data_IF_578513156039
#
_entry.id   IF_578513156039
#
_cell.length_a   1.000
_cell.length_b   1.000
_cell.length_c   1.000
_cell.angle_alpha   90.00
_cell.angle_beta   90.00
_cell.angle_gamma   90.00
#
_symmetry.space_group_name_H-M   'P 1'
#
loop_
_entity.id
_entity.type
_entity.pdbx_description
1 polymer ?
#
# COMPACT_ATOMS: atom_id res chain seq x y z
N UNK A 1 -0.65 4.56 -37.45
CA UNK A 1 -1.96 4.25 -36.32
C UNK A 1 -1.08 3.77 -35.31
N UNK A 2 -1.17 4.03 -34.19
CA UNK A 2 -0.47 3.07 -32.55
C UNK A 2 -1.02 2.07 -32.65
N UNK A 3 -0.64 0.86 -33.07
CA UNK A 3 -1.48 -0.34 -32.47
C UNK A 3 -1.17 -1.08 -31.18
N UNK A 4 -2.30 -0.64 -30.47
CA UNK A 4 -3.29 -0.79 -29.17
C UNK A 4 -2.87 -2.80 -29.06
N UNK A 5 -2.38 -3.16 -29.91
CA UNK A 5 -2.46 -4.62 -29.76
C UNK A 5 -1.31 -5.05 -28.51
N UNK A 6 -0.23 -4.52 -28.11
CA UNK A 6 1.04 -4.62 -27.53
C UNK A 6 0.83 -3.61 -26.05
N UNK A 7 -0.09 -2.67 -26.30
CA UNK A 7 -1.11 -1.70 -25.19
C UNK A 7 -1.79 -2.79 -24.41
N UNK A 8 -2.69 -3.21 -24.76
CA UNK A 8 -3.88 -4.44 -24.31
C UNK A 8 -3.09 -5.45 -23.59
N UNK A 9 -1.59 -6.21 -24.72
CA UNK A 9 -1.48 -7.24 -23.80
C UNK A 9 -0.38 -6.72 -22.43
N UNK A 10 0.00 -5.57 -23.01
CA UNK A 10 1.21 -5.06 -21.64
C UNK A 10 0.03 -4.89 -20.33
N UNK A 11 -0.91 -4.22 -20.90
CA UNK A 11 -1.99 -3.54 -19.41
C UNK A 11 -2.21 -5.20 -18.98
N UNK A 12 -2.50 -5.97 -19.60
CA UNK A 12 -3.12 -7.23 -18.98
C UNK A 12 -2.45 -8.12 -18.22
N UNK A 13 -0.81 -7.88 -18.72
CA UNK A 13 0.05 -8.53 -17.66
C UNK A 13 0.16 -7.77 -16.92
N UNK A 14 0.32 -5.95 -17.07
CA UNK A 14 0.47 -5.38 -15.64
C UNK A 14 -0.71 -5.26 -14.47
N UNK A 15 -1.65 -5.82 -15.18
CA UNK A 15 -3.30 -5.85 -14.42
C UNK A 15 -3.08 -7.18 -13.17
N UNK A 16 -2.21 -7.91 -13.81
CA UNK A 16 -2.25 -9.16 -13.19
C UNK A 16 -0.72 -9.15 -12.34
N UNK A 17 0.12 -8.22 -12.66
CA UNK A 17 0.92 -8.28 -11.96
C UNK A 17 0.76 -7.34 -10.44
N UNK A 18 0.34 -6.77 -10.76
CA UNK A 18 -0.64 -5.23 -9.79
C UNK A 18 -1.38 -6.47 -8.65
N UNK A 19 -2.64 -7.35 -9.29
CA UNK A 19 -2.97 -8.11 -8.41
C UNK A 19 -1.71 -9.11 -6.92
N UNK A 20 -0.95 -9.58 -7.68
CA UNK A 20 0.14 -10.17 -7.22
C UNK A 20 1.28 -9.41 -6.68
N UNK A 21 1.73 -8.27 -7.10
CA UNK A 21 2.45 -7.49 -5.82
C UNK A 21 1.89 -6.19 -5.18
N UNK A 22 0.94 -6.01 -5.75
CA UNK A 22 -0.04 -5.10 -5.27
C UNK A 22 -0.13 -5.70 -3.36
N UNK A 23 -0.51 -6.99 -3.49
CA UNK A 23 -0.62 -7.88 -2.43
C UNK A 23 -0.03 -7.55 -1.00
N UNK A 24 1.47 -7.48 -1.39
CA UNK A 24 2.31 -7.11 -0.06
C UNK A 24 2.15 -6.14 0.74
N UNK A 25 1.27 -4.81 -0.13
CA UNK A 25 1.43 -3.86 0.70
C UNK A 25 0.01 -3.94 2.15
N UNK A 26 -1.24 -4.60 1.88
CA UNK A 26 -2.15 -4.88 2.94
C UNK A 26 -1.47 -5.93 3.73
N UNK A 27 -0.80 -7.06 3.07
CA UNK A 27 -0.47 -7.96 4.02
C UNK A 27 0.91 -7.34 4.94
N UNK A 28 1.50 -6.88 4.76
CA UNK A 28 2.42 -5.60 5.76
C UNK A 28 1.44 -4.52 6.98
N UNK A 29 0.89 -4.29 6.25
CA UNK A 29 -0.15 -3.16 7.16
C UNK A 29 -1.07 -4.48 7.73
N UNK A 30 -1.52 -5.56 7.37
CA UNK A 30 -2.29 -6.13 8.41
C UNK A 30 -2.11 -6.82 9.64
N UNK A 31 -0.40 -6.91 9.32
CA UNK A 31 0.42 -7.63 10.66
C UNK A 31 1.65 -6.99 11.07
N UNK A 32 2.18 -5.83 10.73
CA UNK A 32 3.30 -5.54 10.66
C UNK A 32 3.02 -4.74 11.95
N UNK A 33 2.49 -3.61 12.58
CA UNK A 33 2.03 -3.19 13.98
C UNK A 33 1.91 -4.53 14.92
N UNK A 34 1.15 -5.70 14.93
CA UNK A 34 0.90 -7.05 15.50
C UNK A 34 2.30 -7.52 15.91
N UNK A 35 3.30 -8.17 14.74
CA UNK A 35 4.21 -8.33 15.04
C UNK A 35 5.54 -7.81 15.43
N UNK A 36 5.16 -6.36 15.13
CA UNK A 36 5.73 -5.13 16.08
C UNK A 36 5.80 -5.08 17.24
N UNK A 37 4.60 -5.14 17.58
CA UNK A 37 4.76 -5.23 19.19
C UNK A 37 5.16 -6.02 19.78
N UNK A 38 4.49 -7.77 18.99
CA UNK A 38 5.18 -8.52 19.62
C UNK A 38 7.04 -9.21 19.69
N UNK A 39 7.61 -8.60 18.85
CA UNK A 39 9.29 -8.78 18.62
C UNK A 39 9.81 -7.32 19.55
N UNK A 40 9.28 -6.72 19.22
CA UNK A 40 9.93 -5.05 20.01
C UNK A 40 10.57 -4.85 21.60
N UNK A 41 11.41 -4.84 22.07
CA UNK A 41 11.96 -4.31 23.05
C UNK A 41 11.15 -3.28 23.61
N UNK A 42 10.39 -2.46 22.92
CA UNK A 42 9.67 -0.68 23.46
C UNK A 42 8.46 -0.98 22.60
N UNK A 43 7.67 -1.01 23.22
CA UNK A 43 5.78 -0.96 22.71
C UNK A 43 5.83 0.85 21.85
N UNK A 44 6.98 1.64 21.96
CA UNK A 44 6.70 2.82 21.19
C UNK A 44 7.20 2.73 19.64
N UNK A 45 7.90 1.25 19.58
CA UNK A 45 8.57 1.06 18.43
C UNK A 45 7.63 -0.28 17.48
N UNK A 46 6.64 -0.26 18.34
CA UNK A 46 5.54 -1.52 17.73
C UNK A 46 5.51 -1.09 15.81
N UNK A 47 4.83 0.20 15.70
CA UNK A 47 4.33 0.43 14.34
C UNK A 47 5.42 0.93 13.18
N UNK A 48 6.78 0.41 13.50
CA UNK A 48 8.15 0.93 13.05
C UNK A 48 8.17 0.14 11.57
N UNK A 49 8.14 -1.51 11.66
CA UNK A 49 7.60 -2.13 10.55
C UNK A 49 6.86 -1.59 9.28
N UNK A 50 6.25 -1.31 9.81
CA UNK A 50 4.97 -0.41 8.72
C UNK A 50 5.02 0.94 8.33
N UNK A 51 6.16 2.14 9.22
CA UNK A 51 6.29 3.24 9.06
C UNK A 51 7.53 2.96 7.81
N UNK A 52 8.38 1.57 7.85
CA UNK A 52 9.91 1.65 6.89
C UNK A 52 8.67 1.15 5.85
N UNK A 53 8.28 0.53 5.52
CA UNK A 53 7.32 -0.03 3.81
C UNK A 53 7.21 1.23 3.57
N UNK A 54 6.78 2.42 4.52
CA UNK A 54 6.14 3.85 3.81
C UNK A 54 7.88 4.49 3.13
N UNK A 55 8.87 4.04 4.28
CA UNK A 55 10.14 4.89 3.87
C UNK A 55 10.91 4.00 2.56
N UNK A 56 10.62 2.55 2.53
CA UNK A 56 11.12 2.09 1.44
C UNK A 56 10.60 2.12 0.43
N UNK A 57 9.39 2.79 0.28
CA UNK A 57 8.07 3.34 -1.25
C UNK A 57 9.25 4.54 -1.51
N UNK A 58 8.89 5.44 -0.60
CA UNK A 58 9.92 7.09 -0.59
C UNK A 58 11.56 6.87 -1.34
N UNK A 59 12.13 5.54 -0.78
CA UNK A 59 13.33 6.40 -1.03
C UNK A 59 13.53 4.93 -2.51
N UNK A 60 12.59 4.01 -2.60
CA UNK A 60 12.54 3.58 -3.90
C UNK A 60 12.25 4.20 -5.26
N UNK A 61 11.38 4.91 -5.02
CA UNK A 61 11.00 5.70 -5.82
C UNK A 61 11.70 6.36 -7.09
N UNK A 62 12.44 6.65 -6.94
CA UNK A 62 13.62 7.64 -7.53
C UNK A 62 14.54 6.46 -8.25
N UNK A 63 15.16 5.68 -7.67
CA UNK A 63 16.02 4.74 -7.80
C UNK A 63 15.01 3.42 -8.81
N UNK A 64 14.12 3.30 -8.60
CA UNK A 64 13.15 2.78 -9.67
C UNK A 64 12.67 3.32 -10.89
N UNK A 65 12.55 4.28 -10.76
CA UNK A 65 12.90 5.16 -11.95
C UNK A 65 13.91 5.39 -12.97
N UNK A 66 14.64 5.35 -12.33
CA UNK A 66 16.01 5.55 -12.83
C UNK A 66 16.79 3.91 -13.34
N UNK A 67 16.70 2.80 -13.24
CA UNK A 67 16.61 1.58 -13.20
C UNK A 67 16.31 1.31 -14.05
N UNK A 68 14.13 1.36 -14.49
CA UNK A 68 13.58 1.25 -15.78
C UNK A 68 13.89 2.44 -16.81
N UNK A 69 14.31 3.18 -16.72
CA UNK A 69 15.05 3.78 -17.70
C UNK A 69 16.05 3.55 -18.26
N UNK A 70 17.87 2.66 -17.73
CA UNK A 70 18.84 2.26 -18.10
C UNK A 70 18.19 0.92 -18.96
N UNK A 71 17.60 -0.08 -18.03
CA UNK A 71 17.16 -1.30 -18.07
C UNK A 71 15.82 -1.86 -18.87
N UNK A 72 15.48 -1.23 -18.89
CA UNK A 72 13.27 -1.18 -19.56
C UNK A 72 12.46 -1.24 -18.37
N UNK A 73 11.85 -1.26 -18.78
CA UNK A 73 10.49 -1.73 -18.04
C UNK A 73 10.47 -3.53 -17.47
N UNK A 74 10.68 -4.09 -18.56
CA UNK A 74 10.40 -5.59 -17.97
C UNK A 74 11.35 -5.84 -17.19
N UNK A 75 12.85 -5.52 -17.54
CA UNK A 75 14.10 -5.93 -16.58
C UNK A 75 14.00 -4.92 -15.19
N UNK A 76 13.20 -3.87 -15.33
CA UNK A 76 12.85 -2.64 -14.01
C UNK A 76 12.17 -3.87 -12.98
N UNK A 77 11.09 -4.49 -13.61
CA UNK A 77 10.18 -4.73 -12.70
C UNK A 77 10.10 -6.17 -12.29
N UNK A 78 11.45 -6.85 -12.97
CA UNK A 78 12.12 -8.07 -12.32
C UNK A 78 12.93 -7.42 -11.41
N UNK A 79 13.47 -6.72 -11.52
CA UNK A 79 14.40 -6.61 -10.34
C UNK A 79 13.78 -5.97 -9.42
N UNK A 80 12.74 -5.44 -9.43
CA UNK A 80 11.50 -5.04 -8.07
C UNK A 80 11.14 -6.07 -7.49
N UNK A 81 10.79 -6.95 -8.39
CA UNK A 81 10.03 -8.29 -7.64
C UNK A 81 10.91 -9.35 -7.23
N UNK A 82 11.85 -8.78 -7.46
CA UNK A 82 13.29 -9.94 -6.92
C UNK A 82 13.50 -9.15 -5.21
N UNK A 83 13.30 -7.72 -4.95
CA UNK A 83 13.54 -7.15 -3.75
C UNK A 83 12.22 -7.70 -2.80
N UNK A 84 11.30 -7.75 -3.70
CA UNK A 84 9.88 -8.09 -3.26
C UNK A 84 9.92 -9.58 -2.55
N UNK A 85 10.96 -10.77 -3.56
CA UNK A 85 11.36 -12.18 -2.70
C UNK A 85 11.96 -12.01 -1.14
N UNK A 86 12.96 -11.26 -1.66
CA UNK A 86 14.25 -10.46 -0.56
C UNK A 86 13.63 -10.32 0.37
N UNK A 87 12.71 -9.17 0.32
CA UNK A 87 11.84 -8.58 1.61
C UNK A 87 11.10 -9.31 2.09
N UNK A 88 10.32 -10.39 1.60
CA UNK A 88 9.26 -11.29 2.13
C UNK A 88 10.20 -12.57 2.95
N UNK A 89 10.91 -12.88 2.14
CA UNK A 89 12.36 -13.80 2.86
C UNK A 89 12.80 -13.45 4.48
N UNK A 90 13.59 -12.22 3.86
CA UNK A 90 13.92 -11.52 5.31
C UNK A 90 12.74 -11.01 6.35
N UNK A 91 11.61 -11.04 6.01
CA UNK A 91 10.87 -10.73 6.84
C UNK A 91 10.28 -12.11 7.82
N UNK A 92 10.13 -13.11 6.98
CA UNK A 92 9.70 -14.55 7.13
C UNK A 92 10.97 -15.04 8.01
N UNK A 93 12.11 -14.53 8.06
CA UNK A 93 13.02 -14.98 9.13
C UNK A 93 13.20 -14.08 10.04
N UNK A 94 13.27 -13.17 10.29
CA UNK A 94 13.14 -12.01 11.14
C UNK A 94 12.13 -12.52 12.18
N UNK A 95 10.75 -12.98 11.46
CA UNK A 95 9.62 -13.65 12.46
C UNK A 95 9.91 -14.45 13.08
N UNK A 96 10.35 -15.93 12.48
CA UNK A 96 11.09 -17.08 12.77
C UNK A 96 12.24 -17.22 13.63
N UNK A 97 13.34 -16.09 13.61
CA UNK A 97 14.02 -16.13 14.62
C UNK A 97 13.47 -15.19 16.31
N UNK A 98 12.66 -14.58 16.41
CA UNK A 98 12.24 -13.44 17.02
C UNK A 98 13.26 -12.21 16.79
N UNK A 99 13.39 -11.67 15.65
CA UNK A 99 14.38 -10.40 15.25
C UNK A 99 13.65 -9.40 14.84
N UNK A 100 13.71 -8.41 15.72
CA UNK A 100 12.63 -6.99 14.92
C UNK A 100 13.79 -6.58 14.34
N UNK A 101 14.83 -6.60 14.35
CA UNK A 101 15.84 -5.86 13.26
C UNK A 101 15.81 -6.78 11.96
N UNK A 102 15.55 -7.77 12.00
CA UNK A 102 15.41 -8.59 10.77
C UNK A 102 13.99 -8.34 9.78
N UNK A 103 13.00 -8.09 10.74
CA UNK A 103 11.70 -8.03 10.24
C UNK A 103 11.81 -6.23 9.79
N UNK A 104 12.32 -5.90 10.68
CA UNK A 104 12.56 -3.96 10.10
C UNK A 104 13.43 -4.15 8.55
N UNK A 105 14.23 -4.41 8.35
CA UNK A 105 14.46 -4.99 7.26
C UNK A 105 14.18 -5.63 6.39
N UNK A 106 13.40 -6.50 6.48
CA UNK A 106 12.56 -6.86 5.33
C UNK A 106 11.13 -6.21 5.16
N UNK A 107 10.64 -6.23 6.12
CA UNK A 107 9.66 -4.59 5.50
C UNK A 107 9.96 -3.39 4.99
N UNK A 108 11.03 -2.75 4.97
CA UNK A 108 12.04 -1.69 4.48
C UNK A 108 11.91 -2.19 2.93
N UNK A 109 12.81 -3.50 2.83
CA UNK A 109 13.05 -3.85 1.10
C UNK A 109 11.60 -4.13 0.58
N UNK A 110 10.56 -4.84 1.54
CA UNK A 110 9.54 -5.12 0.90
C UNK A 110 8.59 -3.70 -0.01
N UNK A 111 9.07 -2.35 0.77
CA UNK A 111 8.84 -0.68 0.87
C UNK A 111 9.21 -0.67 -0.43
N UNK A 112 10.73 -0.73 -0.91
CA UNK A 112 11.16 -0.59 -2.35
C UNK A 112 10.76 -1.06 -3.35
N UNK A 113 10.26 -2.09 -3.53
CA UNK A 113 9.53 -3.42 -3.88
C UNK A 113 7.63 -2.71 -4.63
N UNK A 114 7.38 -2.68 -3.61
CA UNK A 114 6.40 -1.31 -3.76
C UNK A 114 6.17 -0.28 -4.85
N UNK A 115 7.22 0.49 -4.43
CA UNK A 115 7.87 1.33 -5.45
C UNK A 115 7.28 1.02 -6.94
N UNK A 116 8.19 -0.14 -7.63
CA UNK A 116 8.12 -0.65 -8.63
C UNK A 116 6.43 -0.57 -9.30
N UNK A 117 5.67 -1.63 -8.10
CA UNK A 117 4.43 -1.80 -8.43
C UNK A 117 3.55 -0.43 -8.53
N UNK A 118 3.75 0.29 -7.72
CA UNK A 118 2.61 1.58 -8.01
C UNK A 118 2.94 2.21 -9.08
N UNK A 119 4.57 1.74 -10.08
CA UNK A 119 4.68 2.72 -11.19
C UNK A 119 3.75 2.12 -12.38
N UNK A 120 3.69 0.49 -12.36
CA UNK A 120 2.35 -0.44 -13.24
C UNK A 120 1.74 0.09 -14.00
N UNK A 121 0.51 1.41 -13.09
CA UNK A 121 -0.40 2.18 -13.63
C UNK A 121 0.33 2.83 -14.86
N UNK A 122 1.46 3.70 -14.96
CA UNK A 122 1.96 4.22 -15.88
C UNK A 122 2.64 3.84 -16.84
N UNK A 123 3.25 2.73 -16.64
CA UNK A 123 3.49 1.64 -18.01
C UNK A 123 3.01 1.44 -18.29
N UNK A 124 1.12 1.15 -18.21
CA UNK A 124 0.42 0.80 -19.06
C UNK A 124 -0.08 1.75 -19.98
N UNK A 125 0.49 3.01 -19.88
CA UNK A 125 0.07 3.75 -20.54
C UNK A 125 0.97 4.49 -21.96
N UNK A 126 2.53 3.61 -21.85
CA UNK A 126 3.66 3.80 -22.26
C UNK A 126 3.28 3.72 -24.05
N UNK A 127 2.71 2.28 -24.32
CA UNK A 127 2.31 2.21 -25.53
C UNK A 127 1.23 2.92 -26.23
N UNK A 128 -0.29 3.04 -24.89
CA UNK A 128 -1.16 3.35 -25.47
C UNK A 128 -1.85 4.44 -26.10
N UNK A 129 -2.45 4.24 -27.41
CA UNK A 129 -3.50 5.16 -27.94
C UNK A 129 -3.96 6.37 -26.95
N UNK A 130 -4.39 7.35 -27.37
CA UNK A 130 -4.69 8.75 -26.59
C UNK A 130 -6.03 8.09 -25.72
N UNK A 131 -6.58 7.73 -26.57
CA UNK A 131 -8.70 7.07 -26.46
C UNK A 131 -8.46 5.77 -25.48
N UNK A 132 -6.85 5.07 -25.32
CA UNK A 132 -6.71 3.72 -24.25
C UNK A 132 -6.12 3.81 -23.36
N UNK A 133 -5.15 5.27 -23.44
CA UNK A 133 -4.93 5.00 -21.65
C UNK A 133 -5.34 5.58 -20.58
N UNK A 134 -7.12 5.75 -20.26
CA UNK A 134 -7.70 5.93 -19.38
C UNK A 134 -7.91 4.29 -18.89
N UNK A 135 -8.72 3.99 -20.38
CA UNK A 135 -9.02 2.07 -20.19
C UNK A 135 -7.78 0.95 -19.38
N UNK A 136 -6.68 1.49 -20.08
CA UNK A 136 -5.45 1.04 -19.62
C UNK A 136 -5.29 0.99 -17.78
N UNK A 137 -5.09 2.44 -17.59
CA UNK A 137 -4.85 2.62 -16.31
C UNK A 137 -6.22 2.00 -15.16
N UNK A 138 -7.48 1.57 -15.91
CA UNK A 138 -8.41 1.38 -14.86
C UNK A 138 -8.37 -0.13 -14.95
N UNK A 139 -8.17 -0.95 -16.01
CA UNK A 139 -7.47 -2.11 -15.78
C UNK A 139 -6.83 -2.97 -15.07
N UNK A 140 -5.48 -1.74 -14.50
CA UNK A 140 -4.42 -2.10 -13.84
C UNK A 140 -5.14 -1.98 -12.31
N UNK A 141 -6.09 -0.88 -12.21
CA UNK A 141 -6.65 -0.55 -11.05
C UNK A 141 -7.64 -1.76 -10.18
N UNK A 142 -8.24 -2.32 -11.67
CA UNK A 142 -8.72 -3.59 -11.39
C UNK A 142 -8.05 -4.55 -10.74
N UNK A 143 -6.41 -4.74 -10.89
CA UNK A 143 -5.42 -5.50 -10.16
C UNK A 143 -5.46 -5.11 -8.94
N UNK A 144 -5.33 -3.90 -8.43
CA UNK A 144 -5.03 -3.25 -7.59
C UNK A 144 -6.71 -3.49 -6.45
N UNK A 145 -7.66 -4.08 -6.86
CA UNK A 145 -8.91 -4.51 -6.02
C UNK A 145 -8.59 -6.02 -5.66
N UNK A 146 -8.17 -6.95 -6.84
CA UNK A 146 -7.97 -8.24 -6.66
C UNK A 146 -6.52 -8.26 -5.74
N UNK A 147 -5.63 -7.77 -5.65
CA UNK A 147 -4.72 -7.67 -4.54
C UNK A 147 -5.18 -6.65 -3.05
N UNK A 148 -5.87 -6.30 -2.79
CA UNK A 148 -7.01 -6.18 -1.90
C UNK A 148 -8.07 -7.27 -0.96
N UNK A 149 -7.82 -7.83 -2.15
CA UNK A 149 -8.32 -9.28 -1.70
C UNK A 149 -7.25 -10.48 -0.86
N UNK A 150 -6.68 -10.53 -2.08
CA UNK A 150 -5.00 -11.35 -2.14
C UNK A 150 -4.17 -11.28 -0.72
N UNK A 151 -4.33 -10.24 -0.27
CA UNK A 151 -3.19 -9.70 0.69
C UNK A 151 -3.87 -10.51 1.75
N UNK A 152 -5.08 -9.71 2.10
CA UNK A 152 -6.04 -10.43 3.41
C UNK A 152 -6.11 -11.65 3.46
N UNK A 153 -6.92 -12.47 2.41
CA UNK A 153 -6.87 -13.70 2.49
C UNK A 153 -5.70 -14.54 2.47
N UNK A 154 -4.15 -14.15 1.85
CA UNK A 154 -2.58 -14.96 2.36
C UNK A 154 -2.64 -14.51 3.90
N UNK A 155 -2.92 -13.66 4.41
CA UNK A 155 -2.45 -13.42 5.83
C UNK A 155 -3.51 -14.71 6.63
N UNK A 156 -5.01 -14.58 6.28
CA UNK A 156 -5.99 -15.60 6.91
C UNK A 156 -5.25 -17.28 6.76
N UNK A 157 -5.16 -17.81 5.63
CA UNK A 157 -4.66 -18.87 5.08
C UNK A 157 -3.50 -19.42 5.58
N UNK A 158 -2.42 -18.21 5.51
CA UNK A 158 -1.39 -18.95 5.83
C UNK A 158 -0.33 -18.33 7.09
N UNK A 159 -1.39 -17.53 8.05
CA UNK A 159 -0.53 -16.94 9.47
C UNK A 159 0.11 -18.44 10.34
N UNK A 160 -0.66 -19.88 10.03
CA UNK A 160 -0.72 -20.63 11.18
C UNK A 160 -0.11 -22.32 10.35
N UNK A 161 0.61 -21.82 9.05
CA UNK A 161 0.93 -22.80 8.23
C UNK A 161 2.63 -23.25 8.40
N UNK A 162 3.03 -22.73 8.95
CA UNK A 162 4.29 -23.26 9.32
C UNK A 162 4.28 -23.31 11.22
N UNK A 163 4.18 -24.65 11.94
CA UNK A 163 3.93 -25.34 12.70
C UNK A 163 5.22 -24.73 14.00
N UNK A 164 4.53 -24.01 14.76
CA UNK A 164 4.93 -23.00 16.08
C UNK A 164 5.90 -21.76 15.36
N UNK A 165 5.71 -21.55 14.51
CA UNK A 165 6.33 -20.11 13.88
C UNK A 165 4.88 -19.23 12.91
N UNK A 166 4.36 -18.92 13.89
CA UNK A 166 3.27 -17.95 13.28
C UNK A 166 3.45 -16.91 12.92
N UNK A 167 2.99 -16.51 11.50
CA UNK A 167 3.12 -15.38 10.50
C UNK A 167 4.25 -15.64 10.00
N UNK A 168 5.53 -16.67 10.26
CA UNK A 168 6.38 -17.01 9.17
C UNK A 168 5.77 -17.43 7.98
N UNK A 169 4.65 -18.53 7.65
CA UNK A 169 3.86 -18.62 5.83
C UNK A 169 3.80 -17.44 5.79
N UNK A 170 3.12 -16.69 6.42
CA UNK A 170 2.47 -15.13 5.40
C UNK A 170 3.79 -14.71 4.25
N UNK A 171 4.83 -14.40 5.33
CA UNK A 171 5.64 -13.72 4.69
C UNK A 171 6.26 -14.93 3.12
N UNK A 172 6.58 -16.04 3.80
CA UNK A 172 7.21 -16.87 2.71
C UNK A 172 5.81 -17.07 1.57
N UNK A 173 4.54 -17.13 1.98
CA UNK A 173 3.75 -16.70 0.23
C UNK A 173 3.44 -15.10 0.06
N UNK A 174 4.20 -14.27 0.90
CA UNK A 174 4.41 -13.10 0.21
C UNK A 174 5.76 -12.98 -1.05
N UNK A 175 6.59 -13.46 -0.39
CA UNK A 175 8.11 -13.90 -1.54
C UNK A 175 7.51 -14.91 -2.64
N UNK A 176 6.36 -16.11 -2.29
CA UNK A 176 5.90 -16.66 -3.92
C UNK A 176 5.18 -15.71 -4.37
N UNK A 177 4.20 -14.97 -3.79
CA UNK A 177 3.21 -13.91 -5.07
C UNK A 177 4.16 -13.27 -5.24
N UNK A 178 5.60 -12.33 -4.85
CA UNK A 178 6.69 -11.81 -5.98
C UNK A 178 7.58 -12.36 -6.62
N UNK A 179 7.72 -14.04 -6.63
CA UNK A 179 8.27 -14.78 -7.31
C UNK A 179 7.00 -15.19 -8.55
N UNK A 180 5.75 -15.17 -8.40
CA UNK A 180 4.99 -15.46 -9.65
C UNK A 180 4.84 -13.84 -10.32
N UNK A 181 5.24 -12.80 -9.72
CA UNK A 181 5.19 -11.39 -9.90
C UNK A 181 6.52 -11.52 -11.26
N UNK A 182 7.34 -12.27 -11.12
CA UNK A 182 8.34 -12.08 -12.03
C UNK A 182 7.94 -12.36 -13.22
N UNK A 183 7.15 -14.24 -12.68
CA UNK A 183 7.07 -14.65 -14.20
C UNK A 183 5.80 -13.79 -14.51
N UNK A 184 4.59 -13.36 -14.48
CA UNK A 184 4.11 -12.75 -15.11
C UNK A 184 4.74 -11.55 -15.76
N UNK A 185 5.91 -10.65 -15.17
CA UNK A 185 6.26 -9.37 -15.49
C UNK A 185 7.15 -10.34 -16.75
N UNK A 186 7.74 -11.24 -16.96
CA UNK A 186 8.55 -11.89 -17.98
C UNK A 186 7.49 -11.65 -19.22
N UNK A 187 6.54 -11.68 -19.64
CA UNK A 187 5.85 -11.80 -20.55
C UNK A 187 5.67 -10.07 -20.68
N UNK A 188 5.91 -9.14 -20.61
CA UNK A 188 5.56 -7.86 -20.63
C UNK A 188 6.33 -7.66 -21.90
N UNK A 189 5.85 -7.19 -22.82
CA UNK A 189 6.47 -7.17 -24.15
C UNK A 189 7.18 -5.09 -24.02
N UNK A 190 8.11 -5.67 -24.74
CA UNK A 190 8.80 -3.79 -24.52
C UNK A 190 8.21 -3.29 -26.00
N UNK A 191 7.56 -2.26 -24.85
CA UNK A 191 7.04 -1.58 -25.90
C UNK A 191 8.24 -0.06 -26.28
N UNK A 192 7.75 0.42 -27.79
CA UNK A 192 8.96 1.24 -28.25
C UNK A 192 9.01 2.08 -27.12
N UNK A 193 9.53 2.97 -25.98
CA UNK A 193 9.89 4.01 -25.45
C UNK A 193 9.83 5.32 -26.92
N UNK A 194 8.61 6.21 -26.26
CA UNK A 194 8.85 7.10 -27.53
C UNK A 194 10.22 7.74 -27.64
N UNK A 195 10.97 7.62 -28.41
CA UNK A 195 12.07 7.98 -28.61
C UNK A 195 12.33 9.40 -29.29
N UNK A 196 11.33 9.69 -28.91
CA UNK A 196 10.99 11.36 -29.77
C UNK A 196 10.22 12.24 -28.84
N UNK A 197 10.33 12.14 -27.36
CA UNK A 197 10.29 12.74 -26.49
C UNK A 197 11.60 13.64 -26.73
N UNK A 198 11.54 15.29 -27.23
CA UNK A 198 13.13 16.07 -27.04
C UNK A 198 13.61 16.52 -25.55
N UNK A 199 15.07 15.83 -25.55
CA UNK A 199 15.56 15.99 -24.74
C UNK A 199 15.60 17.77 -23.80
N UNK A 200 14.48 18.35 -25.23
CA UNK A 200 14.94 20.12 -24.64
C UNK A 200 14.58 20.20 -23.04
N UNK A 201 15.29 21.05 -22.37
CA UNK A 201 15.58 21.38 -20.94
C UNK A 201 14.08 21.41 -19.98
N UNK A 202 13.50 20.57 -19.41
CA UNK A 202 12.51 20.91 -18.82
C UNK A 202 12.76 21.86 -17.84
N UNK A 203 11.69 22.26 -17.69
CA UNK A 203 11.46 23.47 -16.37
C UNK A 203 12.19 22.94 -15.38
N UNK A 204 13.45 24.36 -14.80
CA UNK A 204 14.16 23.70 -13.34
C UNK A 204 13.00 23.10 -12.32
N UNK A 205 13.38 22.28 -11.21
CA UNK A 205 12.56 21.62 -10.77
C UNK A 205 12.18 22.28 -9.26
N UNK A 206 12.71 23.86 -9.21
CA UNK A 206 12.52 24.82 -8.29
C UNK A 206 11.58 25.41 -9.28
N UNK A 207 11.32 25.97 -10.27
CA UNK A 207 10.44 26.67 -10.17
C UNK A 207 8.88 25.80 -10.46
N UNK A 208 9.12 24.70 -10.53
CA UNK A 208 7.74 24.04 -10.38
C UNK A 208 7.57 23.59 -9.21
N UNK A 209 7.97 23.42 -8.00
CA UNK A 209 7.80 23.64 -6.80
C UNK A 209 7.21 24.87 -5.82
N UNK A 210 7.64 25.53 -6.53
CA UNK A 210 7.70 26.99 -6.07
C UNK A 210 5.79 27.44 -6.64
N UNK A 211 5.14 26.65 -7.96
CA UNK A 211 4.04 27.07 -8.13
C UNK A 211 2.78 26.43 -7.15
N UNK A 212 2.06 27.57 -6.64
CA UNK A 212 1.41 27.80 -5.87
C UNK A 212 0.13 26.05 -6.05
N UNK A 213 -0.21 26.05 -7.01
CA UNK A 213 -1.07 24.92 -7.82
C UNK A 213 -0.20 23.50 -7.57
N UNK A 214 0.99 23.50 -7.89
CA UNK A 214 1.64 21.86 -7.29
C UNK A 214 1.88 22.01 -5.56
N UNK A 215 2.28 23.17 -4.71
CA UNK A 215 1.92 23.14 -3.69
C UNK A 215 0.74 22.52 -2.78
N UNK A 216 -0.38 23.38 -3.10
CA UNK A 216 -1.71 22.31 -3.13
C UNK A 216 -2.01 21.13 -2.85
N UNK A 217 -1.57 20.51 -4.17
CA UNK A 217 -1.89 19.14 -4.75
C UNK A 217 -0.57 18.27 -3.47
N UNK A 218 0.48 18.83 -3.25
CA UNK A 218 1.56 18.10 -2.42
C UNK A 218 0.92 18.09 -1.08
N UNK A 219 0.46 19.13 -0.46
CA UNK A 219 -0.23 19.47 0.59
C UNK A 219 -1.52 18.61 0.95
N UNK A 220 -2.03 18.55 0.21
CA UNK A 220 -3.25 17.42 -0.20
C UNK A 220 -2.98 16.58 -0.33
N UNK A 221 -1.95 15.82 -0.66
CA UNK A 221 -1.80 14.78 -1.03
C UNK A 221 -0.94 13.98 0.01
N UNK A 222 -0.55 14.76 1.03
CA UNK A 222 0.27 14.25 2.25
C UNK A 222 -0.78 14.56 3.34
N UNK A 223 -1.57 15.28 3.52
CA UNK A 223 -2.90 15.23 4.43
C UNK A 223 -3.63 14.04 4.08
N UNK A 224 -4.08 13.37 2.87
CA UNK A 224 -4.59 12.79 2.57
C UNK A 224 -4.06 11.12 2.45
N UNK A 225 -2.75 11.24 2.37
CA UNK A 225 -2.38 9.79 2.26
C UNK A 225 -1.78 9.80 4.07
N UNK A 226 -1.65 10.94 4.55
CA UNK A 226 -1.24 10.81 6.04
C UNK A 226 -2.13 10.30 6.68
N UNK A 227 -3.18 10.88 6.80
CA UNK A 227 -4.43 10.07 7.54
C UNK A 227 -4.88 8.59 7.46
N UNK A 228 -4.91 8.59 5.82
CA UNK A 228 -4.97 7.16 5.55
C UNK A 228 -4.07 6.18 6.21
N UNK A 229 -2.76 6.37 6.16
CA UNK A 229 -1.76 5.47 6.37
C UNK A 229 -2.21 5.43 8.21
N UNK A 230 -2.44 6.35 8.71
CA UNK A 230 -2.57 6.44 10.57
C UNK A 230 -3.72 5.14 10.45
N UNK A 231 -4.65 5.48 9.95
CA UNK A 231 -5.94 4.95 10.36
C UNK A 231 -5.33 3.52 9.38
N UNK A 232 -4.71 2.96 8.96
CA UNK A 232 -4.50 1.78 8.19
C UNK A 232 -3.49 0.99 9.46
N UNK A 233 -2.88 2.02 9.94
CA UNK A 233 -1.91 1.37 10.71
C UNK A 233 -2.28 0.89 11.92
N UNK A 234 -3.10 1.88 12.32
CA UNK A 234 -3.70 2.00 14.06
C UNK A 234 -5.45 0.87 14.01
N UNK A 235 -5.73 0.67 12.98
CA UNK A 235 -7.06 0.03 13.14
C UNK A 235 -6.40 -1.61 13.46
N UNK A 236 -6.11 -2.03 12.79
CA UNK A 236 -5.45 -4.02 13.30
C UNK A 236 -4.91 -3.83 14.17
N UNK A 237 -4.08 -3.08 14.96
CA UNK A 237 -3.51 -2.80 16.78
C UNK A 237 -4.86 -2.97 17.14
N UNK A 238 -5.28 -1.69 16.96
CA UNK A 238 -6.65 -1.41 18.11
C UNK A 238 -7.71 -3.06 18.05
N UNK A 239 -7.87 -3.19 16.88
CA UNK A 239 -8.78 -4.34 16.82
C UNK A 239 -8.21 -5.51 17.45
N UNK A 240 -7.24 -6.06 17.62
CA UNK A 240 -6.50 -6.82 18.40
C UNK A 240 -6.79 -6.78 19.73
N UNK A 241 -6.23 -5.70 20.66
CA UNK A 241 -6.39 -5.44 21.17
C UNK A 241 -7.61 -5.18 22.29
N UNK A 242 -8.63 -5.35 21.21
CA UNK A 242 -10.01 -5.01 21.61
C UNK A 242 -10.36 -6.89 21.61
N UNK A 243 -9.59 -7.09 21.50
CA UNK A 243 -9.68 -8.85 21.77
C UNK A 243 -10.45 -9.53 19.85
N UNK A 244 -10.46 -8.87 18.92
CA UNK A 244 -10.60 -9.65 17.75
C UNK A 244 -9.92 -10.16 17.56
N UNK A 245 -10.02 -11.43 16.39
CA UNK A 245 -9.11 -11.74 15.89
C UNK A 245 -8.60 -11.36 14.78
N UNK A 246 -7.18 -12.15 14.52
CA UNK A 246 -6.40 -10.93 13.54
C UNK A 246 -7.17 -11.52 12.18
N UNK A 247 -7.55 -12.71 12.01
CA UNK A 247 -8.43 -12.59 10.55
C UNK A 247 -9.28 -11.75 10.75
N UNK A 248 -10.23 -11.36 11.46
CA UNK A 248 -10.97 -10.42 11.41
C UNK A 248 -10.39 -8.87 11.02
N UNK A 249 -9.28 -8.93 11.75
CA UNK A 249 -8.60 -7.32 11.30
C UNK A 249 -8.12 -7.45 10.41
N UNK A 250 -7.50 -8.53 9.54
CA UNK A 250 -7.19 -8.43 7.93
C UNK A 250 -8.05 -8.22 7.18
N UNK A 251 -9.42 -9.13 7.49
CA UNK A 251 -11.05 -8.34 7.02
C UNK A 251 -11.10 -6.83 6.56
N UNK A 252 -10.81 -6.12 8.33
CA UNK A 252 -11.11 -4.77 8.12
C UNK A 252 -10.28 -4.41 7.16
N UNK A 253 -9.10 -4.47 6.66
CA UNK A 253 -8.09 -4.01 6.24
C UNK A 253 -8.73 -4.33 4.63
N UNK A 254 -9.15 -5.28 4.63
CA UNK A 254 -9.67 -5.69 2.97
C UNK A 254 -10.89 -4.83 2.68
N UNK A 255 -11.67 -4.57 3.38
CA UNK A 255 -12.51 -4.04 3.25
C UNK A 255 -12.29 -2.25 3.03
N UNK A 256 -11.64 -1.99 4.04
CA UNK A 256 -11.08 -0.72 3.83
C UNK A 256 -10.40 -0.27 2.22
N UNK A 257 -9.56 -1.23 2.20
CA UNK A 257 -9.01 -0.62 0.61
C UNK A 257 -9.92 -1.02 -0.16
N UNK A 258 -11.25 -2.02 -0.61
CA UNK A 258 -11.96 -2.18 -1.31
C UNK A 258 -12.79 -0.76 -1.43
N UNK A 259 -13.24 -0.43 -0.35
CA UNK A 259 -13.94 0.84 -0.25
C UNK A 259 -12.84 1.98 -0.62
N UNK A 260 -11.99 2.14 -0.56
CA UNK A 260 -10.50 2.83 -1.01
C UNK A 260 -10.14 2.86 -2.64
N UNK A 261 -10.35 1.46 -3.32
CA UNK A 261 -10.52 1.47 -5.13
C UNK A 261 -11.95 1.29 -5.56
N UNK A 262 -12.47 0.29 -5.16
CA UNK A 262 -14.08 0.37 -5.47
C UNK A 262 -14.74 2.25 -6.33
N UNK A 263 -14.63 2.53 -5.50
CA UNK A 263 -15.30 4.01 -6.29
C UNK A 263 -14.35 4.99 -6.71
N UNK A 264 -12.70 4.37 -7.00
CA UNK A 264 -11.70 5.12 -8.07
C UNK A 264 -12.65 5.01 -9.66
N UNK A 265 -13.45 3.50 -10.26
CA UNK A 265 -14.00 3.92 -11.11
C UNK A 265 -15.12 4.93 -11.38
N UNK A 266 -16.04 5.46 -10.04
CA UNK A 266 -16.93 6.55 -10.31
C UNK A 266 -15.96 8.41 -10.00
N UNK A 267 -15.39 7.96 -9.37
CA UNK A 267 -14.50 9.28 -9.65
C UNK A 267 -14.23 9.96 -10.82
N UNK A 268 -13.38 9.28 -12.08
CA UNK A 268 -13.24 9.67 -12.78
C UNK A 268 -14.32 10.22 -13.63
N UNK A 269 -15.16 9.50 -13.38
CA UNK A 269 -16.64 10.30 -14.00
C UNK A 269 -17.43 11.77 -13.30
N UNK A 270 -17.05 11.64 -12.40
CA UNK A 270 -17.41 12.83 -11.34
C UNK A 270 -16.26 13.87 -11.81
N UNK A 271 -14.59 13.75 -11.99
CA UNK A 271 -13.72 14.59 -11.98
C UNK A 271 -14.19 15.24 -13.34
N UNK A 272 -14.48 14.33 -14.36
CA UNK A 272 -14.79 14.77 -16.18
C UNK A 272 -16.03 16.06 -16.05
N UNK A 273 -17.33 15.76 -15.23
CA UNK A 273 -18.41 16.54 -14.86
C UNK A 273 -18.13 17.59 -14.02
N UNK A 274 -17.68 17.41 -12.77
CA UNK A 274 -17.49 18.42 -11.31
C UNK A 274 -15.93 19.76 -11.41
N UNK A 275 -15.20 18.98 -12.78
CA UNK A 275 -13.52 19.49 -12.72
C UNK A 275 -13.09 18.69 -11.16
N UNK A 276 -11.80 18.44 -11.38
CA UNK A 276 -10.60 18.41 -9.99
C UNK A 276 -10.49 18.68 -9.09
N UNK A 277 -11.00 19.88 -8.70
CA UNK A 277 -10.18 20.96 -7.91
C UNK A 277 -11.41 20.39 -6.95
N UNK A 278 -12.98 20.74 -7.03
CA UNK A 278 -14.12 20.06 -6.67
C UNK A 278 -14.24 19.05 -6.13
N UNK A 279 -14.16 17.86 -6.54
CA UNK A 279 -14.20 16.55 -6.59
C UNK A 279 -13.20 16.47 -5.31
N UNK A 280 -11.55 16.86 -5.01
CA UNK A 280 -10.89 16.37 -4.18
C UNK A 280 -11.12 17.64 -3.11
N UNK A 281 -11.83 18.57 -2.97
CA UNK A 281 -12.33 19.20 -1.58
C UNK A 281 -13.54 18.67 -1.08
N UNK A 282 -14.16 17.97 -1.93
CA UNK A 282 -15.48 17.05 -1.31
C UNK A 282 -14.52 16.06 -0.92
N UNK A 283 -13.62 15.05 -1.35
CA UNK A 283 -13.36 13.97 -0.57
C UNK A 283 -12.89 14.21 0.70
N UNK A 284 -11.67 15.99 0.71
CA UNK A 284 -10.93 16.20 1.90
C UNK A 284 -12.41 16.46 3.00
N UNK A 285 -13.57 17.25 2.40
CA UNK A 285 -14.34 17.17 3.49
C UNK A 285 -15.12 15.96 4.18
N UNK A 286 -14.68 15.11 3.21
CA UNK A 286 -15.52 13.78 3.68
C UNK A 286 -14.83 13.00 5.04
N UNK A 287 -12.95 13.44 4.72
CA UNK A 287 -12.28 12.89 5.20
C UNK A 287 -12.60 13.49 6.97
N UNK A 288 -12.44 14.74 6.47
CA UNK A 288 -12.96 15.66 7.64
C UNK A 288 -14.20 15.31 8.50
N UNK A 289 -15.10 15.00 7.88
CA UNK A 289 -15.65 14.77 8.70
C UNK A 289 -16.28 13.24 9.33
N UNK A 290 -15.51 12.51 9.03
CA UNK A 290 -15.50 11.08 9.50
C UNK A 290 -14.98 10.79 10.48
N UNK A 291 -13.56 12.11 11.20
CA UNK A 291 -12.74 12.55 12.31
C UNK A 291 -13.76 12.11 13.28
N UNK A 292 -14.60 13.52 13.44
CA UNK A 292 -15.08 14.26 14.85
C UNK A 292 -16.02 13.03 15.61
N UNK A 293 -16.75 11.79 15.01
CA UNK A 293 -17.79 11.09 15.16
C UNK A 293 -16.46 9.78 16.13
N UNK A 294 -15.75 9.73 15.64
CA UNK A 294 -15.13 8.62 16.92
C UNK A 294 -14.05 9.29 17.65
N UNK A 295 -13.25 10.81 17.97
CA UNK A 295 -12.91 10.76 18.63
C UNK A 295 -13.85 11.17 19.78
N UNK A 296 -14.69 11.61 19.41
CA UNK A 296 -15.64 12.28 20.65
C UNK A 296 -16.53 10.94 21.92
N UNK A 297 -16.47 10.07 20.90
CA UNK A 297 -16.96 8.15 21.96
C UNK A 297 -15.72 7.73 22.55
N UNK A 298 -14.24 7.67 22.31
CA UNK A 298 -13.29 7.88 22.38
C UNK A 298 -13.07 8.03 23.69
N UNK A 299 -12.89 9.81 23.24
CA UNK A 299 -13.17 10.57 24.36
C UNK A 299 -13.57 10.47 25.61
N UNK A 300 -15.26 10.30 25.19
CA UNK A 300 -15.86 10.48 26.64
C UNK A 300 -15.80 8.96 27.80
N UNK A 301 -15.32 7.77 26.80
CA UNK A 301 -14.86 6.38 26.91
C UNK A 301 -13.35 6.84 28.10
N UNK A 302 -12.99 7.61 27.75
CA UNK A 302 -11.81 7.86 28.63
C UNK A 302 -11.91 8.62 29.26
N UNK A 303 -12.68 9.93 29.91
CA UNK A 303 -13.23 10.87 30.49
C UNK A 303 -13.77 9.53 31.58
N UNK A 304 -14.58 8.99 31.45
CA UNK A 304 -15.43 8.01 32.07
C UNK A 304 -14.71 7.21 32.94
N UNK A 305 -13.49 6.61 32.43
CA UNK A 305 -12.42 5.90 33.11
C UNK A 305 -11.93 6.71 33.99
N UNK A 306 -11.06 7.93 33.61
CA UNK A 306 -10.56 8.37 34.68
C UNK A 306 -11.24 9.46 35.31
N UNK A 307 -12.92 9.58 35.80
CA UNK A 307 -13.73 9.42 36.91
C UNK A 307 -13.79 8.55 37.67
N UNK A 308 -13.43 7.17 37.23
CA UNK A 308 -13.66 6.06 38.33
C UNK A 308 -12.64 5.62 38.66
N UNK A 309 -11.06 5.85 37.81
CA UNK A 309 -10.06 5.42 38.66
C UNK A 309 -10.08 6.46 40.08
N UNK A 310 -10.23 7.86 39.44
CA UNK A 310 -10.15 8.65 40.81
C UNK A 310 -10.94 8.57 42.29
N UNK A 311 -12.10 7.68 42.16
CA UNK A 311 -12.79 7.25 43.51
C UNK A 311 -12.89 5.46 43.71
N UNK A 312 -11.80 5.07 43.67
CA UNK A 312 -11.69 3.49 45.09
C UNK A 312 -10.80 2.59 43.70
N UNK A 313 -10.54 1.87 44.20
CA UNK A 313 -9.71 0.28 43.86
C UNK A 313 -10.53 -0.34 42.51
N UNK A 314 -10.02 -0.26 41.27
CA UNK A 314 -10.73 -1.11 40.39
C UNK A 314 -9.81 -2.23 39.76
N UNK A 315 -10.65 -3.31 40.02
CA UNK A 315 -10.11 -4.68 39.27
C UNK A 315 -10.02 -4.45 37.72
N UNK A 316 -9.29 -4.95 36.77
CA UNK A 316 -9.40 -4.23 35.46
C UNK A 316 -10.89 -5.10 34.87
N UNK A 317 -12.36 -4.83 34.26
CA UNK A 317 -12.78 -5.89 33.89
C UNK A 317 -12.21 -5.59 32.38
N UNK A 318 -12.58 -7.27 31.88
CA UNK A 318 -12.14 -7.58 30.31
C UNK A 318 -13.06 -6.57 29.30
N UNK A 319 -12.33 -5.65 29.05
CA UNK A 319 -12.78 -4.49 28.09
C UNK A 319 -13.79 -5.11 27.15
N UNK A 320 -14.99 -4.45 27.10
CA UNK A 320 -16.03 -4.02 25.74
C UNK A 320 -15.86 -3.22 24.87
N UNK A 321 -14.83 -3.15 23.86
CA UNK A 321 -14.92 -2.40 22.61
C UNK A 321 -16.22 -2.39 21.83
N UNK A 322 -16.72 -1.76 22.03
CA UNK A 322 -18.73 -1.55 21.45
C UNK A 322 -18.20 -0.64 20.24
#
# INVERSE_FOLDING_TARGET
MIDDRIARHNTRVLAAAQALGGAASPIVTSLGGIIGLALSPDRGLATLPVSLVQLGVALGTLPAAFVMRRLGRRNGYILGALLGVAGGLVAAAGVARGSFLAFCLGTLTTGLYIAYVQSYRFAATDAASVGFRARAISWVMCGGLAAAIIGPQTVIWTRELVPGLMFTGTFLAQAALALLTIVVVAFLRPAPFAAGAPRSGGRPLLVIVWQPGFAIAVAAGIVSFGLMSFLMTAAPDAMVECGHSVGSAALGIQWHVLGMFGPSFLTGRLIERYGKERVTAAGLVLIAAAGPRRVRREWRGFKERDDRSSGGRVRPAPGKCR
#
